data_IF_354371766448
#
_entry.id   IF_354371766448
#
_cell.length_a   1.000
_cell.length_b   1.000
_cell.length_c   1.000
_cell.angle_alpha   90.00
_cell.angle_beta   90.00
_cell.angle_gamma   90.00
#
_symmetry.space_group_name_H-M   'P 1'
#
loop_
_entity.id
_entity.type
_entity.pdbx_description
1 polymer ?
#
# COMPACT_ATOMS: atom_id res chain seq x y z
N UNK A 1 -5.16 -4.11 17.88
CA UNK A 1 -5.65 -4.62 17.33
C UNK A 1 -6.48 -3.72 16.96
N UNK A 2 -6.27 -3.48 16.45
CA UNK A 2 -6.96 -3.03 15.69
C UNK A 2 -8.44 -2.92 15.47
N UNK A 3 -7.77 -1.91 14.44
CA UNK A 3 -9.20 -1.54 13.79
C UNK A 3 -9.84 -2.32 13.22
N UNK A 4 -9.22 -3.59 12.71
CA UNK A 4 -10.33 -4.84 12.25
C UNK A 4 -10.90 -4.85 13.15
N UNK A 5 -10.88 -4.85 14.95
CA UNK A 5 -11.72 -5.46 15.52
C UNK A 5 -12.87 -4.87 15.64
N UNK A 6 -13.07 -3.19 15.00
CA UNK A 6 -13.96 -2.38 15.16
C UNK A 6 -14.96 -2.98 14.14
N UNK A 7 -14.77 -3.56 13.09
CA UNK A 7 -15.29 -4.22 12.39
C UNK A 7 -15.72 -5.80 11.92
N UNK A 8 -16.52 -6.17 12.96
CA UNK A 8 -17.08 -7.53 13.41
C UNK A 8 -17.44 -8.19 11.68
N UNK A 9 -18.07 -8.28 11.39
CA UNK A 9 -18.65 -8.44 10.03
C UNK A 9 -17.47 -8.68 8.99
N UNK A 10 -16.88 -7.65 8.60
CA UNK A 10 -15.52 -7.83 8.04
C UNK A 10 -14.35 -9.11 8.33
N UNK A 11 -14.25 -8.82 9.75
CA UNK A 11 -13.61 -9.78 10.30
C UNK A 11 -14.30 -11.13 10.53
N UNK A 12 -15.37 -11.29 10.50
CA UNK A 12 -16.34 -12.49 10.27
C UNK A 12 -15.65 -13.34 8.60
N UNK A 13 -15.85 -12.18 7.78
CA UNK A 13 -15.77 -12.44 6.52
C UNK A 13 -14.54 -13.07 5.84
N UNK A 14 -13.49 -12.23 6.79
CA UNK A 14 -11.93 -12.80 6.33
C UNK A 14 -11.73 -14.22 7.15
N UNK A 15 -12.18 -14.33 8.44
CA UNK A 15 -11.85 -15.52 8.84
C UNK A 15 -12.53 -16.87 8.04
N UNK A 16 -13.55 -16.44 7.65
CA UNK A 16 -13.98 -17.89 7.19
C UNK A 16 -13.35 -17.81 5.29
N UNK A 17 -12.99 -16.70 5.30
CA UNK A 17 -12.08 -16.94 3.23
C UNK A 17 -10.86 -17.42 4.00
N UNK A 18 -10.43 -17.24 5.14
CA UNK A 18 -8.51 -17.50 5.05
C UNK A 18 -8.81 -18.58 5.39
N UNK A 19 -9.86 -19.68 6.07
CA UNK A 19 -10.15 -21.48 6.07
C UNK A 19 -9.74 -22.24 5.15
N UNK A 20 -9.75 -21.42 3.91
CA UNK A 20 -9.34 -22.10 2.88
C UNK A 20 -7.95 -21.85 2.65
N UNK A 21 -7.02 -23.09 2.22
CA UNK A 21 -5.73 -22.37 2.33
C UNK A 21 -5.51 -21.85 1.26
N UNK A 22 -5.80 -21.91 0.12
CA UNK A 22 -5.61 -21.30 -0.97
C UNK A 22 -5.77 -19.69 -1.07
N UNK A 23 -7.29 -19.70 -0.61
CA UNK A 23 -7.29 -18.21 -0.14
C UNK A 23 -6.94 -17.66 0.43
N UNK A 24 -6.25 -18.31 1.34
CA UNK A 24 -5.31 -17.65 2.91
C UNK A 24 -4.03 -17.42 2.12
N UNK A 25 -3.32 -18.39 1.04
CA UNK A 25 -1.89 -17.96 0.46
C UNK A 25 -2.32 -16.55 -0.49
N UNK A 26 -3.56 -16.72 -1.21
CA UNK A 26 -3.59 -15.24 -2.39
C UNK A 26 -3.54 -14.02 -1.39
N UNK A 27 -4.12 -13.97 -0.47
CA UNK A 27 -4.37 -13.16 0.75
C UNK A 27 -2.79 -12.32 0.84
N UNK A 28 -1.95 -13.37 1.37
CA UNK A 28 -0.89 -13.27 2.15
C UNK A 28 0.13 -12.54 1.00
N UNK A 29 -0.44 -12.86 -0.47
CA UNK A 29 0.67 -12.46 -1.51
C UNK A 29 0.67 -11.27 -1.61
N UNK A 30 -1.06 -11.24 -1.20
CA UNK A 30 -1.40 -9.72 -1.70
C UNK A 30 -0.79 -8.20 -0.67
N UNK A 31 -0.53 -9.16 1.02
CA UNK A 31 -0.64 -8.29 1.80
C UNK A 31 0.73 -7.20 1.61
N UNK A 32 1.90 -7.57 1.27
CA UNK A 32 2.93 -6.49 0.90
C UNK A 32 2.43 -4.93 -0.30
N UNK A 33 1.18 -5.65 -1.27
CA UNK A 33 0.67 -4.76 -2.10
C UNK A 33 -0.35 -3.96 -0.91
N UNK A 34 -1.09 -4.16 -0.31
CA UNK A 34 -1.87 -3.54 0.51
C UNK A 34 -0.80 -2.49 1.63
N UNK A 35 -0.21 -2.91 1.97
CA UNK A 35 1.06 -2.11 2.63
C UNK A 35 1.46 -0.79 1.70
N UNK A 36 2.21 -1.06 0.73
CA UNK A 36 2.59 -0.01 -0.02
C UNK A 36 1.03 0.94 -0.51
N UNK A 37 0.21 0.69 -0.79
CA UNK A 37 -0.54 1.50 -1.43
C UNK A 37 -1.03 2.09 -0.18
N UNK A 38 -1.07 1.95 1.03
CA UNK A 38 -1.51 2.49 2.49
C UNK A 38 -0.66 3.41 3.05
N UNK A 39 0.44 3.14 3.05
CA UNK A 39 1.78 3.95 3.02
C UNK A 39 1.56 4.81 2.22
N UNK A 40 1.45 4.80 0.72
CA UNK A 40 1.22 5.82 -0.23
C UNK A 40 0.54 6.88 0.26
N UNK A 41 -0.59 6.30 0.52
CA UNK A 41 -1.51 7.24 0.56
C UNK A 41 -2.14 7.90 1.91
N UNK A 42 -1.35 7.48 2.80
CA UNK A 42 -1.36 7.92 4.13
C UNK A 42 -0.29 9.19 4.18
N UNK A 43 0.89 8.64 3.89
CA UNK A 43 1.98 9.71 3.44
C UNK A 43 1.55 10.97 2.80
N UNK A 44 1.28 10.85 1.63
CA UNK A 44 0.31 11.83 0.76
C UNK A 44 -0.21 12.64 1.52
N UNK A 45 -1.41 12.14 2.24
CA UNK A 45 -2.40 12.87 2.73
C UNK A 45 -1.89 13.82 4.35
N UNK A 46 -0.53 13.07 4.96
CA UNK A 46 0.03 13.97 5.61
C UNK A 46 0.85 15.29 5.23
N UNK A 47 1.40 15.05 4.11
CA UNK A 47 1.97 16.21 3.55
C UNK A 47 1.09 17.20 2.96
N UNK A 48 -0.27 16.97 2.82
CA UNK A 48 -1.16 17.94 1.75
C UNK A 48 -0.90 17.42 0.42
N UNK A 49 -0.03 16.68 -0.38
CA UNK A 49 0.44 16.68 -2.01
C UNK A 49 -0.33 15.72 -2.88
N UNK A 50 -1.02 16.36 -3.64
CA UNK A 50 -1.79 16.00 -4.78
C UNK A 50 -1.27 14.67 -5.36
N UNK A 51 -1.54 13.71 -6.16
CA UNK A 51 -1.10 12.76 -6.87
C UNK A 51 -0.09 13.38 -7.70
N UNK A 52 -0.29 14.59 -8.26
CA UNK A 52 0.04 15.25 -9.48
C UNK A 52 1.01 16.06 -9.19
N UNK A 53 1.08 16.28 -7.82
CA UNK A 53 2.46 16.97 -7.20
C UNK A 53 3.22 15.85 -7.18
N UNK A 54 3.09 15.12 -6.06
CA UNK A 54 3.77 13.76 -5.94
C UNK A 54 4.40 13.04 -7.55
N UNK A 55 3.79 13.39 -8.55
CA UNK A 55 4.18 12.60 -10.40
C UNK A 55 5.41 14.28 -10.24
N UNK A 56 5.14 15.21 -9.70
CA UNK A 56 6.38 16.29 -10.36
C UNK A 56 7.36 16.54 -9.50
N UNK A 57 7.66 15.95 -8.30
CA UNK A 57 8.44 15.84 -7.53
C UNK A 57 9.55 14.42 -7.92
N UNK A 58 8.80 13.45 -8.36
CA UNK A 58 9.44 11.96 -8.13
C UNK A 58 9.96 11.85 -9.93
N UNK A 59 9.22 12.71 -10.92
CA UNK A 59 9.54 12.47 -11.96
C UNK A 59 8.00 11.00 -12.77
N UNK A 60 7.58 10.35 -11.40
CA UNK A 60 7.06 9.32 -11.71
C UNK A 60 5.40 9.85 -12.49
N UNK A 61 5.16 9.03 -13.94
CA UNK A 61 4.05 9.67 -14.54
C UNK A 61 2.96 9.27 -12.75
N UNK A 62 1.64 10.39 -13.39
CA UNK A 62 0.59 10.53 -12.63
C UNK A 62 -0.24 9.25 -12.46
N UNK A 63 -0.51 8.32 -13.67
CA UNK A 63 -0.77 7.48 -14.01
C UNK A 63 -0.42 5.98 -12.99
N UNK A 64 1.18 6.32 -12.81
CA UNK A 64 1.78 4.91 -12.30
C UNK A 64 1.50 5.39 -10.85
N UNK A 65 1.32 6.50 -10.27
CA UNK A 65 1.37 6.59 -8.99
C UNK A 65 0.00 6.06 -8.86
N UNK A 66 -1.16 6.41 -9.69
CA UNK A 66 -2.84 6.37 -9.21
C UNK A 66 -2.49 4.56 -9.12
N UNK A 67 -1.89 3.77 -10.28
CA UNK A 67 -2.01 2.00 -10.29
C UNK A 67 -1.56 1.91 -9.04
N UNK A 68 -0.07 2.33 -8.26
CA UNK A 68 0.29 2.13 -7.42
C UNK A 68 -0.31 2.21 -5.95
N UNK A 69 -1.47 3.27 -5.58
CA UNK A 69 -2.60 3.03 -4.95
C UNK A 69 -3.61 2.92 -5.06
N UNK A 70 -4.24 2.24 -6.12
CA UNK A 70 -5.30 0.93 -6.44
C UNK A 70 -4.49 -0.22 -6.16
N UNK A 71 -3.42 -0.65 -6.22
CA UNK A 71 -2.69 -1.95 -6.07
C UNK A 71 -2.65 -2.77 -7.50
N UNK A 72 -2.40 -2.00 -8.06
CA UNK A 72 -2.50 -2.64 -9.95
C UNK A 72 -1.31 -2.40 -10.62
N UNK A 73 0.20 -1.90 -9.32
CA UNK A 73 1.63 -2.22 -10.02
C UNK A 73 2.56 -2.41 -8.68
N UNK A 74 3.48 -3.06 -9.43
CA UNK A 74 4.24 -3.59 -8.99
C UNK A 74 5.84 -2.87 -9.44
N UNK A 75 6.30 -2.09 -8.43
CA UNK A 75 7.29 -1.00 -8.57
C UNK A 75 8.04 -1.95 -7.94
N UNK A 76 9.49 -0.97 -8.32
CA UNK A 76 10.97 -1.43 -8.07
C UNK A 76 11.19 -0.78 -7.03
N UNK A 77 12.21 -1.20 -5.50
CA UNK A 77 12.30 -0.83 -4.84
C UNK A 77 13.00 0.48 -5.14
N UNK A 78 13.44 0.89 -5.94
CA UNK A 78 13.89 2.40 -6.41
C UNK A 78 12.85 3.24 -6.68
N UNK A 79 11.66 2.56 -6.94
CA UNK A 79 10.42 3.18 -7.03
C UNK A 79 10.16 4.09 -5.83
N UNK A 80 10.10 2.93 -4.87
CA UNK A 80 9.41 3.38 -3.79
C UNK A 80 10.18 3.94 -2.71
N UNK A 81 11.77 4.04 -3.21
CA UNK A 81 12.51 5.06 -1.94
C UNK A 81 12.10 6.28 -2.84
N UNK A 82 12.01 6.31 -4.39
CA UNK A 82 11.56 7.90 -4.82
C UNK A 82 10.21 8.65 -4.12
N UNK A 83 9.62 7.87 -3.78
CA UNK A 83 8.20 7.97 -3.76
C UNK A 83 8.42 8.78 -2.37
N UNK A 84 8.72 7.50 -1.44
CA UNK A 84 9.33 7.81 0.10
C UNK A 84 9.85 9.26 0.33
N UNK A 85 11.03 9.44 -0.57
CA UNK A 85 12.02 10.28 0.04
C UNK A 85 11.07 11.64 -0.54
N UNK A 86 10.52 11.76 -1.61
CA UNK A 86 9.09 12.86 -1.56
C UNK A 86 8.56 13.27 -0.71
N UNK A 87 8.12 12.28 0.08
CA UNK A 87 7.05 12.41 0.83
C UNK A 87 7.82 12.49 2.51
N UNK A 88 9.01 12.94 2.18
CA UNK A 88 9.79 12.79 3.84
C UNK A 88 10.03 11.83 4.58
N UNK A 89 9.86 10.52 4.12
CA UNK A 89 10.11 9.29 4.15
C UNK A 89 11.03 8.38 3.72
N UNK A 90 11.31 7.20 4.43
CA UNK A 90 12.31 6.32 3.98
C UNK A 90 11.35 4.58 4.09
N UNK A 91 12.28 3.95 3.37
CA UNK A 91 11.70 2.46 3.26
C UNK A 91 12.41 1.81 4.01
N UNK A 92 11.07 1.02 4.21
CA UNK A 92 11.84 0.24 5.31
C UNK A 92 11.82 -1.66 4.91
N UNK A 93 12.33 -2.52 4.69
CA UNK A 93 11.65 -3.72 4.23
C UNK A 93 12.40 -5.18 5.16
N UNK A 94 11.50 -5.51 5.58
CA UNK A 94 12.03 -6.59 6.53
C UNK A 94 11.18 -7.87 6.66
N UNK A 95 11.82 -8.80 7.06
CA UNK A 95 11.73 -10.38 6.40
C UNK A 95 11.21 -10.90 7.90
N UNK A 96 10.01 -11.15 7.77
CA UNK A 96 9.44 -12.02 9.10
C UNK A 96 9.68 -13.33 9.35
#
# INVERSE_FOLDING_TARGET
MDNFNTLPKFDNFLNEQLKAPELKAEYEALEPVFTVMQAIMEARAKTGLTQKQLSERTGISQADISRLERGTANPSIKTLQRIANALGRRVQIEFI
#
